data_IF_410030101111
#
_entry.id   IF_410030101111
#
_cell.length_a   1.000
_cell.length_b   1.000
_cell.length_c   1.000
_cell.angle_alpha   90.00
_cell.angle_beta   90.00
_cell.angle_gamma   90.00
#
_symmetry.space_group_name_H-M   'P 1'
#
loop_
_entity.id
_entity.type
_entity.pdbx_description
1 polymer ?
#
# COMPACT_ATOMS: atom_id res chain seq x y z
N UNK A 1 66.49 -9.65 -54.20
CA UNK A 1 65.62 -8.81 -54.39
C UNK A 1 64.83 -9.08 -52.78
N UNK A 2 64.52 -7.98 -52.72
CA UNK A 2 63.94 -7.67 -51.41
C UNK A 2 62.02 -7.84 -50.98
N UNK A 3 61.84 -8.48 -50.39
CA UNK A 3 60.50 -8.90 -50.10
C UNK A 3 60.19 -8.19 -48.36
N UNK A 4 59.38 -7.15 -48.14
CA UNK A 4 59.30 -6.50 -46.92
C UNK A 4 57.90 -7.68 -46.31
N UNK A 5 58.03 -7.46 -44.88
CA UNK A 5 56.71 -8.06 -43.95
C UNK A 5 56.03 -6.92 -43.57
N UNK A 6 54.64 -6.92 -43.93
CA UNK A 6 53.25 -6.22 -43.69
C UNK A 6 52.99 -6.52 -42.25
N UNK A 7 53.08 -5.20 -41.84
CA UNK A 7 52.25 -4.43 -40.51
C UNK A 7 50.88 -5.07 -40.46
N UNK A 8 50.47 -6.09 -39.67
CA UNK A 8 48.83 -5.86 -39.12
C UNK A 8 48.29 -5.30 -38.57
N UNK A 9 47.68 -4.05 -38.87
CA UNK A 9 47.22 -3.31 -37.82
C UNK A 9 46.09 -3.97 -36.20
N UNK A 10 46.66 -3.47 -35.51
CA UNK A 10 45.65 -3.94 -34.02
C UNK A 10 44.55 -3.28 -34.04
N UNK A 11 43.41 -3.09 -34.17
CA UNK A 11 41.90 -1.98 -34.31
C UNK A 11 41.53 -2.86 -32.45
N UNK A 12 42.00 -2.14 -31.51
CA UNK A 12 41.47 -1.95 -30.31
C UNK A 12 40.27 -1.50 -30.49
N UNK A 13 39.36 -2.63 -30.49
CA UNK A 13 37.89 -2.29 -30.55
C UNK A 13 37.43 -2.22 -28.97
N UNK A 14 37.30 -0.87 -28.75
CA UNK A 14 36.46 -0.73 -27.11
C UNK A 14 35.11 -0.74 -27.13
N UNK A 15 34.64 -1.76 -26.88
CA UNK A 15 32.68 -1.82 -26.70
C UNK A 15 32.42 -0.90 -25.62
N UNK A 16 32.45 0.20 -26.21
CA UNK A 16 31.24 0.93 -25.13
C UNK A 16 30.18 0.43 -24.83
N UNK A 17 30.00 -0.74 -23.81
CA UNK A 17 28.77 -0.93 -22.75
C UNK A 17 28.27 0.35 -23.20
N UNK A 18 26.84 0.38 -23.44
CA UNK A 18 25.89 0.71 -23.01
C UNK A 18 25.78 0.78 -21.50
N UNK A 19 25.71 2.16 -20.94
CA UNK A 19 25.20 2.28 -19.53
C UNK A 19 24.07 2.46 -19.69
N UNK A 20 23.47 1.21 -19.09
CA UNK A 20 21.95 1.17 -19.18
C UNK A 20 21.98 2.18 -17.78
N UNK A 21 21.70 3.51 -17.97
CA UNK A 21 21.20 4.39 -17.06
C UNK A 21 19.64 3.82 -17.02
N UNK A 22 19.08 3.08 -15.57
CA UNK A 22 18.53 2.67 -15.68
C UNK A 22 17.57 3.63 -15.32
N UNK A 23 16.47 4.19 -15.89
CA UNK A 23 14.98 5.37 -15.69
C UNK A 23 14.71 5.13 -14.19
N UNK A 24 15.18 5.96 -13.58
CA UNK A 24 14.89 6.00 -12.48
C UNK A 24 13.53 6.03 -12.17
N UNK A 25 12.47 4.74 -11.37
CA UNK A 25 10.84 4.93 -11.14
C UNK A 25 10.10 6.57 -11.36
N UNK A 26 10.22 6.81 -12.05
CA UNK A 26 9.08 8.15 -11.42
C UNK A 26 7.80 7.56 -11.38
N UNK A 27 7.30 7.63 -9.58
CA UNK A 27 6.39 7.96 -8.82
C UNK A 27 5.56 9.38 -9.11
N UNK A 28 4.40 9.02 -8.82
CA UNK A 28 3.20 10.36 -9.56
C UNK A 28 3.86 11.51 -8.70
N UNK A 29 3.94 12.97 -9.73
CA UNK A 29 3.91 13.96 -9.10
C UNK A 29 2.50 13.93 -8.40
N UNK A 30 2.27 14.28 -7.31
CA UNK A 30 1.29 14.48 -6.48
C UNK A 30 0.64 15.98 -6.66
N UNK A 31 -0.18 16.54 -7.11
CA UNK A 31 -1.05 17.52 -6.83
C UNK A 31 -1.33 18.02 -5.01
N UNK A 32 -1.51 17.60 -4.06
CA UNK A 32 -1.88 17.87 -2.89
C UNK A 32 -0.52 17.95 -2.32
N UNK A 33 -0.33 19.02 -1.65
CA UNK A 33 1.11 19.10 -1.09
C UNK A 33 1.51 18.26 0.66
N UNK A 34 0.31 17.96 1.24
CA UNK A 34 0.07 17.24 2.26
C UNK A 34 0.82 15.81 1.77
N UNK A 35 0.45 15.36 0.69
CA UNK A 35 1.01 13.93 0.19
C UNK A 35 2.02 13.75 -0.52
N UNK A 36 2.73 15.13 -0.69
CA UNK A 36 4.10 14.83 -1.22
C UNK A 36 5.56 14.57 -0.36
N UNK A 37 5.53 14.99 1.22
CA UNK A 37 6.32 14.55 1.90
C UNK A 37 6.00 12.85 2.33
N UNK A 38 5.04 12.31 1.88
CA UNK A 38 4.24 11.00 2.46
C UNK A 38 4.82 10.11 1.48
N UNK A 39 4.74 10.68 -0.03
CA UNK A 39 5.25 10.07 -1.22
C UNK A 39 6.77 9.83 -1.35
N UNK A 40 7.46 10.98 -1.09
CA UNK A 40 8.75 11.31 -0.83
C UNK A 40 9.43 10.06 -0.01
N UNK A 41 8.69 9.71 1.57
CA UNK A 41 9.56 8.49 2.64
C UNK A 41 8.75 7.37 2.01
N UNK A 42 7.89 7.41 1.24
CA UNK A 42 7.31 5.56 0.78
C UNK A 42 8.41 5.69 -0.34
N UNK A 43 8.48 6.39 -1.65
CA UNK A 43 9.68 6.35 -2.32
C UNK A 43 11.05 6.01 -1.98
N UNK A 44 11.26 7.02 -0.59
CA UNK A 44 12.56 6.50 0.00
C UNK A 44 12.41 4.70 0.65
N UNK A 45 11.78 4.25 0.84
CA UNK A 45 11.52 3.14 1.75
C UNK A 45 11.22 2.15 0.07
N UNK A 46 11.11 2.39 -0.93
CA UNK A 46 11.13 1.38 -1.64
C UNK A 46 12.66 1.55 -2.49
N UNK A 47 13.30 2.23 -2.35
CA UNK A 47 14.86 2.64 -3.24
C UNK A 47 15.60 1.78 -2.08
N UNK A 48 15.24 1.90 -0.74
CA UNK A 48 16.60 1.15 0.27
C UNK A 48 16.16 -0.17 0.15
N UNK A 49 14.63 -1.06 0.02
CA UNK A 49 14.73 -2.14 -0.69
C UNK A 49 15.14 -2.82 -1.59
N UNK A 50 14.99 -1.97 -2.70
CA UNK A 50 15.54 -1.81 -4.43
C UNK A 50 16.97 -2.44 -4.16
N UNK A 51 17.41 -1.49 -3.34
CA UNK A 51 19.13 -1.48 -2.79
C UNK A 51 19.84 -2.86 -1.96
N UNK A 52 18.63 -3.56 -0.98
CA UNK A 52 19.04 -4.22 -0.77
C UNK A 52 17.54 -4.90 0.54
N UNK A 53 17.39 -5.81 -0.74
CA UNK A 53 15.76 -6.81 -0.50
C UNK A 53 15.57 -7.36 1.06
N UNK A 54 17.18 -7.93 1.63
CA UNK A 54 16.71 -8.56 3.12
C UNK A 54 16.29 -7.83 3.56
N UNK A 55 16.19 -6.39 3.67
CA UNK A 55 15.55 -5.96 4.74
C UNK A 55 14.32 -6.18 5.59
N UNK A 56 13.60 -6.70 4.45
CA UNK A 56 12.23 -7.18 4.95
C UNK A 56 12.36 -8.84 6.37
N UNK A 57 13.51 -9.14 7.14
CA UNK A 57 13.27 -9.86 8.19
C UNK A 57 13.44 -9.34 9.20
N UNK A 58 12.81 -9.94 10.21
CA UNK A 58 12.69 -9.39 11.64
C UNK A 58 14.20 -9.81 12.37
N UNK A 59 14.87 -8.53 13.13
CA UNK A 59 15.56 -9.03 13.22
C UNK A 59 15.73 -10.18 14.86
N UNK A 60 16.63 -11.34 15.19
CA UNK A 60 16.80 -12.17 15.78
C UNK A 60 16.37 -12.29 17.33
N UNK A 61 16.67 -10.38 17.39
CA UNK A 61 17.27 -10.30 18.71
C UNK A 61 16.32 -9.46 19.37
N UNK A 62 15.06 -9.55 20.16
CA UNK A 62 14.53 -8.33 20.37
C UNK A 62 15.10 -7.22 21.06
N UNK A 63 14.51 -6.37 21.37
CA UNK A 63 14.81 -5.45 22.77
C UNK A 63 13.89 -5.58 23.70
N UNK A 64 14.04 -5.01 24.55
CA UNK A 64 13.10 -5.04 25.89
C UNK A 64 12.30 -3.83 25.73
N UNK A 65 10.88 -3.30 25.72
CA UNK A 65 10.65 -2.33 25.85
C UNK A 65 11.12 -1.05 26.98
N UNK A 66 11.38 0.14 26.68
CA UNK A 66 11.91 1.00 27.79
C UNK A 66 11.05 1.38 28.97
N UNK A 67 9.63 1.37 28.56
CA UNK A 67 8.58 1.02 29.62
C UNK A 67 7.44 0.64 28.67
N UNK A 68 6.15 0.61 29.89
CA UNK A 68 4.82 -0.05 29.19
C UNK A 68 4.34 0.83 28.49
N UNK A 69 4.36 -0.41 27.25
CA UNK A 69 3.69 0.30 25.69
C UNK A 69 2.36 -1.19 25.40
N UNK A 70 1.39 -0.47 25.80
CA UNK A 70 0.06 -1.22 25.62
C UNK A 70 -0.21 -1.72 24.19
N UNK A 71 -0.67 -2.99 23.79
CA UNK A 71 -1.05 -3.47 22.69
C UNK A 71 -1.84 -2.38 21.61
N UNK A 72 -3.02 -1.62 22.34
CA UNK A 72 -3.68 -0.41 21.06
C UNK A 72 -2.79 0.40 21.26
N UNK A 73 -1.96 1.22 21.55
CA UNK A 73 -0.99 1.69 21.29
C UNK A 73 -0.28 1.20 20.28
N UNK A 74 0.40 0.16 20.08
CA UNK A 74 1.21 -0.36 18.92
C UNK A 74 0.57 -0.54 17.45
N UNK A 75 -1.03 -1.28 18.20
CA UNK A 75 -1.77 -1.41 16.65
C UNK A 75 -2.19 -0.19 16.12
N UNK A 76 -2.03 1.64 16.98
CA UNK A 76 -2.19 2.68 16.25
C UNK A 76 -1.04 2.78 15.24
N UNK A 77 0.11 2.96 15.75
CA UNK A 77 1.91 2.84 15.03
C UNK A 77 1.27 1.81 13.99
N UNK A 78 1.36 0.48 14.10
CA UNK A 78 0.89 -0.60 12.79
C UNK A 78 -0.25 -0.24 11.94
N UNK A 79 -1.41 0.68 11.82
CA UNK A 79 -2.53 0.39 11.41
C UNK A 79 -3.17 -0.51 11.51
N UNK A 80 -3.21 -1.64 12.50
CA UNK A 80 -3.43 -2.63 12.46
C UNK A 80 -4.71 -2.96 13.81
N UNK A 81 -5.66 -2.01 13.90
CA UNK A 81 -7.16 -1.53 14.46
C UNK A 81 -7.82 -2.17 14.24
N UNK A 82 -8.11 -3.40 14.64
CA UNK A 82 -9.35 -4.01 14.21
C UNK A 82 -10.76 -3.02 13.57
N UNK A 83 -11.37 -3.36 12.55
CA UNK A 83 -12.09 -2.86 11.95
C UNK A 83 -13.86 -2.64 12.53
N UNK A 84 -13.86 -3.29 13.54
CA UNK A 84 -15.02 -3.11 14.90
C UNK A 84 -14.34 -2.21 16.15
N UNK A 85 -13.12 -2.14 16.28
CA UNK A 85 -12.81 -1.19 17.28
C UNK A 85 -12.58 0.33 17.02
N UNK A 86 -12.71 0.82 15.45
CA UNK A 86 -12.18 1.32 14.35
C UNK A 86 -13.60 1.82 13.80
N UNK A 87 -14.78 2.69 14.64
CA UNK A 87 -15.98 3.35 14.02
C UNK A 87 -16.10 4.64 12.85
N UNK A 88 -14.82 4.71 12.45
CA UNK A 88 -14.54 5.85 11.11
C UNK A 88 -14.71 4.46 10.08
N UNK A 89 -13.65 3.54 9.91
CA UNK A 89 -13.16 2.25 9.23
C UNK A 89 -14.62 1.44 9.35
N UNK A 90 -15.11 1.40 10.28
CA UNK A 90 -16.55 0.55 10.56
C UNK A 90 -18.05 0.96 9.49
N UNK A 91 -18.15 2.30 9.83
CA UNK A 91 -18.59 3.12 8.76
C UNK A 91 -18.76 2.86 7.31
N UNK A 92 -17.39 3.33 7.28
CA UNK A 92 -16.87 3.69 5.91
C UNK A 92 -16.81 2.23 5.06
N UNK A 93 -16.44 0.94 5.78
CA UNK A 93 -16.67 -0.44 4.92
C UNK A 93 -18.00 -0.75 5.01
N UNK A 94 -19.02 -0.42 5.64
CA UNK A 94 -20.66 -0.45 5.85
C UNK A 94 -21.45 0.30 4.87
N UNK A 95 -20.35 1.46 4.25
CA UNK A 95 -21.45 2.28 3.20
C UNK A 95 -20.74 1.86 2.15
N UNK A 96 -19.22 1.39 1.78
CA UNK A 96 -19.00 0.54 0.28
C UNK A 96 -19.89 -0.27 0.27
N UNK A 97 -20.07 -1.06 1.23
CA UNK A 97 -20.46 -2.32 0.78
C UNK A 97 -22.37 -1.70 0.66
N UNK A 98 -22.78 -1.19 1.21
CA UNK A 98 -24.07 -0.25 0.86
C UNK A 98 -24.40 -0.02 -0.94
N UNK A 99 -23.05 0.94 -1.00
CA UNK A 99 -23.01 1.56 -2.45
C UNK A 99 -22.61 0.22 -3.38
N UNK A 100 -22.04 -0.73 -3.05
CA UNK A 100 -21.71 -1.58 -4.25
C UNK A 100 -22.69 -2.65 -4.27
N UNK A 101 -24.04 -2.70 -3.35
CA UNK A 101 -24.94 -3.90 -3.35
C UNK A 101 -24.50 -4.94 -2.85
N UNK A 102 -23.36 -5.04 -1.87
CA UNK A 102 -22.36 -6.34 -1.03
C UNK A 102 -22.56 -6.08 0.16
N UNK A 103 -22.38 -7.19 0.92
CA UNK A 103 -22.52 -7.73 2.05
C UNK A 103 -21.17 -6.80 2.82
N UNK A 104 -21.24 -5.81 4.06
CA UNK A 104 -20.02 -5.37 4.63
C UNK A 104 -18.84 -6.10 4.99
N UNK A 105 -17.80 -5.74 4.58
CA UNK A 105 -16.86 -6.67 4.94
C UNK A 105 -16.44 -6.19 6.20
N UNK A 106 -15.15 -6.98 7.20
CA UNK A 106 -14.54 -6.72 8.54
C UNK A 106 -13.16 -7.60 8.20
N UNK A 107 -12.53 -5.94 8.70
CA UNK A 107 -10.74 -6.62 9.57
C UNK A 107 -10.70 -6.85 10.49
N UNK A 108 -9.99 -7.83 10.67
CA UNK A 108 -9.50 -8.32 11.91
C UNK A 108 -7.80 -8.85 11.96
N UNK A 109 -7.82 -8.13 12.85
CA UNK A 109 -6.26 -8.68 13.23
C UNK A 109 -5.29 -9.51 14.57
N UNK A 110 -4.87 -10.74 14.24
CA UNK A 110 -4.61 -11.51 15.24
C UNK A 110 -3.27 -12.22 14.86
N UNK A 111 -2.93 -12.82 16.27
CA UNK A 111 -1.46 -13.92 16.58
C UNK A 111 -0.43 -12.74 16.40
N UNK A 112 -0.78 -10.92 17.02
CA UNK A 112 0.61 -10.40 16.85
C UNK A 112 1.82 -10.92 17.83
N UNK A 113 2.83 -10.38 16.67
CA UNK A 113 4.12 -10.92 17.28
C UNK A 113 4.88 -9.59 17.33
N UNK A 114 5.51 -9.00 18.37
CA UNK A 114 6.07 -7.24 18.52
C UNK A 114 7.51 -7.43 18.36
N UNK A 115 8.38 -7.10 17.63
CA UNK A 115 9.79 -7.08 18.12
C UNK A 115 10.34 -6.00 18.45
N UNK A 116 10.58 -5.72 19.14
CA UNK A 116 11.28 -4.09 19.45
C UNK A 116 12.78 -3.46 19.06
N UNK A 117 12.71 -2.68 18.33
CA UNK A 117 14.41 -2.51 17.92
C UNK A 117 14.89 -1.07 18.21
N UNK A 118 13.97 0.01 18.67
CA UNK A 118 14.32 0.78 18.83
C UNK A 118 12.96 1.80 19.71
N UNK A 119 13.55 2.49 20.68
CA UNK A 119 12.42 3.06 21.66
C UNK A 119 12.69 4.20 22.57
N UNK A 120 12.56 5.12 23.02
CA UNK A 120 12.75 5.45 24.11
C UNK A 120 11.18 6.29 24.72
N UNK A 121 11.76 6.61 26.33
CA UNK A 121 10.21 6.84 26.64
C UNK A 121 10.45 8.28 27.37
N UNK A 122 9.09 9.07 28.15
CA UNK A 122 9.33 10.14 28.60
C UNK A 122 8.10 10.40 29.57
N UNK A 123 8.16 10.64 30.57
CA UNK A 123 7.37 10.28 31.71
C UNK A 123 6.58 9.08 31.73
N UNK A 124 6.87 8.08 31.07
CA UNK A 124 6.28 6.62 31.25
C UNK A 124 5.87 6.33 30.09
N UNK A 125 5.87 7.21 29.29
CA UNK A 125 5.06 6.43 28.07
C UNK A 125 6.17 7.17 26.21
N UNK A 126 6.35 6.32 25.66
CA UNK A 126 6.58 6.50 24.38
C UNK A 126 7.03 7.78 24.01
N UNK A 127 8.23 8.19 23.58
CA UNK A 127 8.48 9.60 23.20
C UNK A 127 10.14 9.60 22.71
N UNK A 128 10.07 10.50 21.14
CA UNK A 128 11.12 10.27 20.69
C UNK A 128 10.87 8.90 19.37
N UNK A 129 12.23 8.18 19.14
CA UNK A 129 12.44 7.56 17.36
C UNK A 129 11.96 6.36 17.91
N UNK A 130 10.93 5.94 17.54
CA UNK A 130 10.58 4.45 17.57
C UNK A 130 10.24 3.45 16.70
N UNK A 131 11.00 2.35 16.86
CA UNK A 131 10.68 1.04 15.59
C UNK A 131 10.70 -0.37 15.66
N UNK A 132 9.94 -1.20 15.67
CA UNK A 132 9.98 -2.13 15.59
C UNK A 132 9.21 -2.82 14.32
N UNK A 133 9.35 -4.49 14.77
CA UNK A 133 8.89 -5.29 13.84
C UNK A 133 7.73 -6.07 14.43
N UNK A 134 6.41 -6.27 13.30
CA UNK A 134 5.05 -6.62 13.85
C UNK A 134 4.77 -7.99 12.97
N UNK A 135 4.57 -9.28 13.15
CA UNK A 135 4.24 -10.09 12.70
C UNK A 135 3.18 -10.75 13.05
N UNK A 136 1.53 -10.59 12.19
CA UNK A 136 0.48 -10.61 11.90
C UNK A 136 -0.23 -11.38 11.12
N UNK A 137 -1.59 -12.09 11.69
CA UNK A 137 -2.30 -12.47 11.12
C UNK A 137 -3.75 -11.57 10.89
N UNK A 138 -4.08 -11.17 9.33
CA UNK A 138 -5.30 -10.52 8.96
C UNK A 138 -6.56 -11.28 8.35
N UNK A 139 -7.42 -10.73 8.40
CA UNK A 139 -8.85 -11.51 8.21
C UNK A 139 -9.62 -10.36 7.61
N UNK A 140 -9.55 -10.09 6.10
CA UNK A 140 -10.31 -9.33 5.24
C UNK A 140 -11.75 -10.44 5.33
N UNK A 141 -12.93 -9.81 5.03
CA UNK A 141 -14.01 -11.04 4.92
C UNK A 141 -15.26 -10.29 4.77
N UNK A 142 -15.97 -10.80 3.91
CA UNK A 142 -17.47 -10.71 3.87
C UNK A 142 -18.41 -11.71 4.31
N UNK A 143 -19.75 -11.71 4.14
CA UNK A 143 -20.65 -12.71 4.00
C UNK A 143 -20.07 -14.17 2.63
N UNK A 144 -19.66 -13.75 1.63
CA UNK A 144 -19.25 -14.54 0.53
C UNK A 144 -17.85 -14.77 0.43
N UNK A 145 -17.15 -14.22 0.48
CA UNK A 145 -15.31 -14.21 0.31
C UNK A 145 -14.54 -13.93 1.77
N UNK A 146 -13.43 -14.63 1.96
CA UNK A 146 -12.70 -14.48 3.48
C UNK A 146 -11.33 -14.55 2.25
N UNK A 147 -10.48 -13.37 2.58
CA UNK A 147 -9.13 -13.41 2.16
C UNK A 147 -8.84 -13.35 3.79
N UNK A 148 -7.47 -14.73 3.99
CA UNK A 148 -6.67 -14.27 4.69
C UNK A 148 -5.22 -13.99 4.64
N UNK A 149 -4.24 -13.29 5.18
CA UNK A 149 -2.91 -13.16 5.18
C UNK A 149 -1.91 -13.16 6.43
N UNK A 150 -0.97 -13.49 6.29
CA UNK A 150 0.12 -13.71 7.63
C UNK A 150 1.15 -12.56 6.87
N UNK A 151 0.78 -11.43 7.78
CA UNK A 151 2.07 -10.63 6.86
C UNK A 151 3.17 -10.03 8.28
N UNK A 152 4.07 -9.77 7.66
CA UNK A 152 5.17 -9.19 8.45
C UNK A 152 5.52 -7.73 8.15
N UNK A 153 5.75 -6.85 9.04
CA UNK A 153 5.56 -5.63 8.99
C UNK A 153 7.28 -4.56 9.71
N UNK A 154 7.89 -4.12 8.86
CA UNK A 154 8.54 -2.98 9.88
C UNK A 154 8.16 -1.68 10.32
N UNK A 155 7.95 -1.12 11.46
CA UNK A 155 6.76 0.15 11.59
C UNK A 155 8.33 1.46 12.17
N UNK A 156 7.86 2.34 11.48
CA UNK A 156 9.12 3.35 11.92
C UNK A 156 8.50 4.80 12.04
N UNK A 157 8.35 5.14 13.08
CA UNK A 157 7.92 6.45 13.49
C UNK A 157 8.37 7.58 14.48
N UNK A 158 8.16 8.70 14.86
CA UNK A 158 8.13 9.33 15.80
C UNK A 158 7.28 9.37 16.80
N UNK A 159 7.28 9.14 18.14
CA UNK A 159 6.48 9.25 19.09
C UNK A 159 6.42 10.30 20.37
N UNK A 160 5.33 10.75 20.34
CA UNK A 160 5.44 11.89 21.45
C UNK A 160 3.90 11.66 22.62
N UNK A 161 4.07 11.08 24.02
CA UNK A 161 3.60 10.73 24.85
C UNK A 161 2.72 9.83 24.44
N UNK A 162 2.90 8.71 23.90
CA UNK A 162 2.74 7.15 23.45
C UNK A 162 1.66 7.49 22.43
N UNK A 163 1.86 8.18 21.37
CA UNK A 163 1.31 8.61 20.16
C UNK A 163 2.26 9.08 18.95
N UNK A 164 1.87 8.78 17.74
CA UNK A 164 2.55 8.77 16.44
C UNK A 164 2.44 10.36 16.63
N UNK A 165 3.63 10.98 16.58
CA UNK A 165 4.05 12.55 15.75
C UNK A 165 4.10 12.40 14.73
N UNK A 166 3.73 13.01 13.72
CA UNK A 166 3.94 13.02 12.17
C UNK A 166 3.49 11.79 11.34
N UNK A 167 4.47 11.45 10.62
CA UNK A 167 4.57 10.38 9.70
C UNK A 167 4.90 9.13 10.03
N UNK A 168 4.02 7.97 10.13
CA UNK A 168 4.18 6.79 9.87
C UNK A 168 4.84 5.87 8.79
N UNK A 169 5.64 5.29 8.52
CA UNK A 169 6.41 4.32 7.86
C UNK A 169 6.36 3.06 8.21
N UNK A 170 5.54 2.52 7.06
CA UNK A 170 5.13 1.19 7.52
C UNK A 170 5.92 0.06 5.84
N UNK A 171 6.95 -0.50 6.12
CA UNK A 171 7.33 -1.59 5.04
C UNK A 171 7.31 -3.07 5.45
N UNK A 172 6.52 -3.65 4.69
CA UNK A 172 5.84 -4.90 4.41
C UNK A 172 5.96 -6.05 3.91
N UNK A 173 5.66 -6.96 3.88
CA UNK A 173 5.53 -8.46 2.82
C UNK A 173 4.43 -9.09 3.00
N UNK A 174 3.58 -9.75 2.46
CA UNK A 174 2.42 -10.93 2.89
C UNK A 174 3.62 -12.50 2.82
N UNK A 175 3.69 -12.72 4.05
CA UNK A 175 4.12 -13.71 3.81
C UNK A 175 3.34 -15.15 3.03
N UNK A 176 1.84 -14.92 3.55
CA UNK A 176 1.21 -16.07 2.97
C UNK A 176 -0.21 -15.17 2.74
N UNK A 177 -0.73 -15.80 1.83
CA UNK A 177 -2.32 -15.44 1.65
C UNK A 177 -3.07 -17.01 0.97
N UNK A 178 -4.14 -17.10 1.75
CA UNK A 178 -5.65 -17.41 1.14
C UNK A 178 -6.64 -16.84 0.70
N UNK A 179 -7.28 -17.44 0.17
CA UNK A 179 -9.03 -17.16 -0.31
C UNK A 179 -9.93 -18.04 0.39
N UNK A 180 -10.72 -17.74 0.82
CA UNK A 180 -11.96 -18.71 1.37
C UNK A 180 -13.32 -18.23 0.76
N UNK A 181 -14.19 -18.95 0.16
CA UNK A 181 -15.44 -18.85 -1.01
C UNK A 181 -16.39 -19.71 0.12
N UNK A 182 -17.82 -18.55 1.01
CA UNK A 182 -18.77 -19.56 1.14
C UNK A 182 -19.99 -20.26 0.25
N UNK A 183 -19.37 -19.87 -0.64
CA UNK A 183 -20.58 -21.11 -1.47
C UNK A 183 -18.94 -22.25 -2.27
N UNK A 184 -19.97 -23.32 -1.92
CA UNK A 184 -19.04 -24.81 -2.27
C UNK A 184 -18.33 -24.42 -3.31
N UNK A 185 -19.62 -24.52 -4.77
CA UNK A 185 -19.68 -24.51 -6.51
C UNK A 185 -18.06 -23.50 -6.65
N UNK A 186 -18.51 -22.55 -6.11
CA UNK A 186 -17.22 -21.48 -6.27
C UNK A 186 -15.95 -22.06 -6.09
N UNK A 187 -16.26 -22.40 -4.31
CA UNK A 187 -15.06 -22.95 -3.88
C UNK A 187 -13.98 -24.18 -4.62
N UNK A 188 -15.03 -25.13 -5.21
CA UNK A 188 -14.41 -25.83 -5.95
C UNK A 188 -13.91 -25.21 -7.35
N UNK A 189 -14.51 -24.68 -7.81
CA UNK A 189 -14.62 -24.16 -9.24
C UNK A 189 -12.78 -23.75 -9.05
N UNK A 190 -12.83 -22.71 -7.99
CA UNK A 190 -11.18 -21.81 -7.87
C UNK A 190 -10.37 -22.83 -7.59
N UNK A 191 -10.61 -24.20 -6.73
CA UNK A 191 -9.49 -25.01 -5.93
C UNK A 191 -8.97 -25.74 -7.28
N UNK A 192 -9.76 -25.81 -8.31
CA UNK A 192 -9.19 -26.96 -9.57
C UNK A 192 -8.17 -25.83 -10.41
N UNK A 193 -8.54 -24.38 -10.66
CA UNK A 193 -8.06 -23.51 -11.07
C UNK A 193 -5.91 -23.06 -10.89
N UNK A 194 -5.30 -23.38 -11.26
CA UNK A 194 -3.53 -23.10 -10.95
C UNK A 194 -3.87 -21.83 -10.15
N UNK A 195 -3.42 -21.90 -8.98
CA UNK A 195 -2.99 -20.93 -7.94
C UNK A 195 -1.37 -20.04 -8.32
N UNK A 196 -1.50 -18.39 -8.77
CA UNK A 196 -0.73 -17.91 -9.14
C UNK A 196 0.44 -17.72 -8.18
N UNK A 197 1.69 -17.88 -8.46
CA UNK A 197 2.80 -17.78 -7.28
C UNK A 197 2.73 -15.82 -6.93
N UNK A 198 1.77 -15.18 -5.83
CA UNK A 198 2.01 -14.04 -5.99
C UNK A 198 2.91 -13.84 -4.79
N UNK A 199 3.88 -12.55 -4.59
CA UNK A 199 4.60 -11.96 -3.55
C UNK A 199 4.18 -10.41 -3.64
N UNK A 200 3.85 -9.59 -2.94
CA UNK A 200 3.58 -8.55 -2.36
C UNK A 200 4.81 -8.16 -1.73
N UNK A 201 5.31 -6.76 -2.02
CA UNK A 201 6.13 -5.57 -0.60
C UNK A 201 4.99 -4.56 -0.81
N UNK A 202 4.91 -4.13 0.30
CA UNK A 202 4.71 -2.52 0.40
C UNK A 202 5.41 -1.49 1.18
N UNK A 203 5.01 -0.48 0.92
CA UNK A 203 5.84 1.10 1.58
C UNK A 203 4.43 1.72 1.43
N UNK A 204 4.46 2.27 3.01
CA UNK A 204 2.98 3.04 3.09
C UNK A 204 3.96 4.01 4.16
N UNK A 205 3.67 5.30 4.03
CA UNK A 205 3.71 6.19 5.02
C UNK A 205 2.42 7.09 5.19
N UNK A 206 2.06 7.05 6.11
CA UNK A 206 1.08 8.06 6.98
C UNK A 206 0.59 8.73 8.05
N UNK A 207 0.27 10.03 8.48
CA UNK A 207 -0.17 10.65 9.37
C UNK A 207 -1.37 10.14 10.13
N UNK A 208 -1.59 9.99 11.55
CA UNK A 208 -2.06 9.60 12.53
C UNK A 208 -2.93 10.70 13.39
N UNK A 209 -3.91 11.03 12.94
CA UNK A 209 -5.29 11.96 13.36
C UNK A 209 -6.15 11.61 13.60
N UNK A 210 -6.05 10.70 14.77
CA UNK A 210 -7.26 9.88 15.14
C UNK A 210 -6.73 8.58 15.00
N UNK A 211 -8.04 7.67 15.16
CA UNK A 211 -7.79 6.11 15.02
C UNK A 211 -7.61 5.52 13.71
N UNK A 212 -7.98 6.25 13.11
CA UNK A 212 -7.44 6.13 11.60
C UNK A 212 -6.20 7.17 11.06
N UNK A 213 -5.49 6.56 9.95
CA UNK A 213 -5.12 7.22 8.59
C UNK A 213 -5.89 8.51 8.51
N UNK A 214 -5.56 9.61 8.43
CA UNK A 214 -5.86 10.98 7.64
C UNK A 214 -5.71 10.87 6.41
N UNK A 215 -4.36 10.97 6.17
CA UNK A 215 -3.62 10.84 4.88
C UNK A 215 -2.43 9.75 4.81
N UNK A 216 -2.78 9.53 3.51
CA UNK A 216 -1.64 8.14 3.11
C UNK A 216 -1.22 8.09 2.25
N UNK A 217 -0.06 7.74 1.66
CA UNK A 217 -0.08 7.44 0.60
C UNK A 217 0.92 5.73 0.46
N UNK A 218 0.44 4.39 -0.21
CA UNK A 218 1.13 3.50 -0.25
C UNK A 218 1.32 3.18 -1.54
N UNK A 219 2.74 2.44 -1.56
CA UNK A 219 3.33 1.83 -2.87
C UNK A 219 3.29 0.14 -2.73
N UNK A 220 2.74 -0.48 -3.58
CA UNK A 220 2.93 -1.96 -3.75
C UNK A 220 3.50 -2.50 -4.70
N UNK A 221 4.48 -3.18 -4.75
CA UNK A 221 5.62 -4.54 -5.69
C UNK A 221 5.08 -5.35 -5.38
N UNK A 222 4.17 -5.62 -6.81
CA UNK A 222 3.22 -7.30 -6.95
C UNK A 222 4.17 -7.85 -7.91
N UNK A 223 4.79 -8.75 -7.45
CA UNK A 223 5.06 -10.25 -8.38
C UNK A 223 4.05 -11.49 -8.94
N UNK A 224 3.49 -11.39 -9.84
CA UNK A 224 2.23 -12.32 -10.10
C UNK A 224 2.92 -13.60 -11.21
N UNK A 225 3.63 -14.73 -10.68
CA UNK A 225 4.26 -15.49 -11.58
C UNK A 225 5.48 -15.13 -12.65
N UNK A 226 6.27 -14.36 -11.50
CA UNK A 226 7.60 -13.47 -12.49
C UNK A 226 7.07 -12.07 -12.88
N UNK A 227 5.86 -11.52 -13.57
CA UNK A 227 5.38 -10.52 -13.92
C UNK A 227 5.27 -9.66 -12.54
N UNK A 228 6.02 -8.60 -12.59
CA UNK A 228 6.18 -7.46 -11.78
C UNK A 228 5.11 -6.28 -12.17
N UNK A 229 4.30 -5.84 -11.20
CA UNK A 229 3.23 -4.66 -11.08
C UNK A 229 3.73 -3.84 -9.75
N UNK A 230 3.89 -2.31 -10.05
CA UNK A 230 4.24 -1.69 -9.02
C UNK A 230 2.90 -0.56 -9.52
N UNK A 231 1.92 -0.54 -8.14
CA UNK A 231 1.11 0.36 -8.12
C UNK A 231 1.02 1.54 -6.82
N UNK A 232 0.56 2.56 -6.71
CA UNK A 232 0.62 3.54 -5.44
C UNK A 232 -1.13 3.52 -5.68
N UNK A 233 -1.57 3.62 -4.09
CA UNK A 233 -2.37 4.45 -3.83
C UNK A 233 -2.51 5.89 -2.87
N UNK A 234 -3.28 6.43 -3.18
CA UNK A 234 -3.17 7.70 -1.86
C UNK A 234 -4.55 8.18 -1.73
N UNK A 235 -4.55 8.16 -0.49
CA UNK A 235 -5.84 8.99 0.25
C UNK A 235 -5.51 10.04 0.94
N UNK A 236 -6.06 11.10 0.52
CA UNK A 236 -5.92 12.57 1.65
C UNK A 236 -7.30 13.01 2.05
N UNK A 237 -7.54 13.47 3.45
CA UNK A 237 -8.72 14.00 4.45
C UNK A 237 -8.39 15.18 4.20
N UNK A 238 -9.39 16.26 3.11
CA UNK A 238 -9.20 17.73 3.27
C UNK A 238 -9.65 18.14 4.24
N UNK A 239 -9.64 19.17 4.77
CA UNK A 239 -9.88 20.32 6.10
C UNK A 239 -11.23 20.76 6.21
N UNK A 240 -12.27 20.32 4.78
CA UNK A 240 -13.84 20.58 4.02
C UNK A 240 -14.56 19.20 4.75
N UNK A 241 -13.82 17.75 4.80
CA UNK A 241 -14.28 16.72 5.51
C UNK A 241 -14.59 15.68 3.76
N UNK A 242 -13.85 16.40 2.54
CA UNK A 242 -13.50 15.48 1.95
C UNK A 242 -12.51 14.47 1.94
N UNK A 243 -13.13 13.27 1.62
CA UNK A 243 -11.52 12.54 1.38
C UNK A 243 -11.20 11.49 -0.27
N UNK A 244 -10.50 12.43 -0.97
CA UNK A 244 -9.75 11.65 -2.33
C UNK A 244 -9.04 10.64 -1.93
N UNK A 245 -8.88 10.21 -2.66
CA UNK A 245 -8.71 8.00 -3.24
C UNK A 245 -8.12 8.54 -4.37
N UNK A 246 -6.76 8.45 -4.91
CA UNK A 246 -6.43 8.42 -6.11
C UNK A 246 -5.52 7.02 -6.41
N UNK A 247 -5.55 6.12 -7.31
CA UNK A 247 -4.74 4.99 -7.70
C UNK A 247 -3.87 5.00 -9.33
N UNK A 248 -2.79 4.74 -9.06
CA UNK A 248 -1.64 4.85 -10.18
C UNK A 248 -1.37 3.38 -10.01
N UNK A 249 -0.87 3.00 -11.47
CA UNK A 249 0.02 1.89 -11.99
C UNK A 249 -0.61 0.71 -11.90
N UNK A 250 -2.06 0.67 -12.24
CA UNK A 250 -3.34 -0.53 -12.35
C UNK A 250 -2.81 -0.78 -13.51
N UNK A 251 -2.79 0.40 -14.65
CA UNK A 251 -3.31 0.61 -15.69
C UNK A 251 -2.27 0.65 -16.78
N UNK A 252 -1.28 0.70 -16.08
CA UNK A 252 0.47 1.42 -17.32
C UNK A 252 1.26 1.02 -15.78
N UNK A 253 2.41 2.44 -16.36
CA UNK A 253 3.42 2.44 -15.34
C UNK A 253 3.01 2.94 -14.26
N UNK A 254 3.77 3.39 -13.12
CA UNK A 254 3.40 3.94 -11.75
C UNK A 254 3.04 5.04 -11.33
N UNK A 255 3.32 6.02 -12.48
CA UNK A 255 2.95 7.28 -12.80
C UNK A 255 1.39 7.75 -13.21
N UNK A 256 0.81 6.69 -14.23
CA UNK A 256 -0.04 6.21 -14.51
C UNK A 256 -1.73 6.42 -13.90
N UNK A 257 -1.95 7.23 -13.88
CA UNK A 257 -3.72 7.55 -13.07
C UNK A 257 -4.30 6.15 -13.82
N UNK A 258 -4.80 5.77 -12.38
CA UNK A 258 -5.95 4.63 -13.25
C UNK A 258 -7.40 4.88 -12.11
N UNK A 259 -7.57 5.28 -11.47
CA UNK A 259 -8.86 6.07 -10.63
C UNK A 259 -8.68 6.51 -9.67
N UNK A 260 -9.71 7.21 -9.69
CA UNK A 260 -10.21 8.56 -8.36
C UNK A 260 -11.69 8.25 -8.12
N UNK A 261 -11.72 8.29 -6.28
CA UNK A 261 -13.13 8.02 -5.83
C UNK A 261 -12.54 9.30 -4.88
N UNK A 262 -14.11 9.94 -4.69
CA UNK A 262 -14.16 10.92 -3.88
C UNK A 262 -15.15 10.66 -2.73
N UNK A 263 -15.16 11.25 -1.54
CA UNK A 263 -16.17 10.57 -0.62
C UNK A 263 -16.12 12.17 0.30
N UNK A 264 -17.61 11.73 1.05
CA UNK A 264 -18.06 13.26 2.16
C UNK A 264 -18.52 12.39 3.19
N UNK A 265 -18.25 12.67 4.37
CA UNK A 265 -19.35 11.92 5.45
C UNK A 265 -18.44 10.56 5.33
N UNK A 266 -17.29 9.94 5.28
CA UNK A 266 -17.61 8.41 4.87
C UNK A 266 -18.30 7.71 4.13
N UNK A 267 -19.53 8.48 2.52
CA UNK A 267 -19.83 8.20 1.91
C UNK A 267 -19.17 8.22 0.76
N UNK A 268 -19.36 7.73 -0.76
CA UNK A 268 -19.32 7.90 -1.84
C UNK A 268 -20.00 9.33 -2.54
N UNK A 269 -19.30 10.23 -3.12
CA UNK A 269 -19.69 11.62 -3.54
C UNK A 269 -19.18 12.06 -4.49
N UNK A 270 -20.29 13.14 -5.45
CA UNK A 270 -18.74 13.29 -6.54
C UNK A 270 -19.25 12.13 -7.76
N UNK A 271 -17.83 12.25 -8.75
CA UNK A 271 -17.41 11.47 -9.94
C UNK A 271 -16.34 10.73 -8.95
N UNK A 272 -16.66 9.36 -9.40
CA UNK A 272 -15.70 8.10 -9.00
C UNK A 272 -15.33 7.74 -10.35
N UNK A 273 -14.07 7.96 -10.96
CA UNK A 273 -13.26 7.59 -11.99
C UNK A 273 -12.67 6.38 -12.31
N UNK A 274 -12.99 5.99 -13.53
CA UNK A 274 -11.65 4.90 -13.66
C UNK A 274 -11.21 5.64 -14.69
N UNK A 275 -9.87 5.53 -15.12
CA UNK A 275 -9.13 5.98 -16.21
C UNK A 275 -8.95 4.83 -17.57
N UNK A 276 -8.99 5.49 -18.42
CA UNK A 276 -8.60 4.44 -19.48
C UNK A 276 -7.18 3.88 -19.35
N UNK A 277 -6.94 2.84 -19.92
CA UNK A 277 -5.43 2.13 -19.90
C UNK A 277 -5.53 0.57 -20.21
N UNK A 278 -4.77 -0.07 -20.12
CA UNK A 278 -4.28 -1.31 -20.68
C UNK A 278 -4.01 -2.30 -19.06
N UNK A 279 -4.71 -3.31 -18.54
CA UNK A 279 -4.09 -4.22 -17.91
C UNK A 279 -3.94 -5.68 -18.48
N UNK A 280 -2.56 -5.77 -18.90
CA UNK A 280 -1.82 -6.83 -19.65
C UNK A 280 -2.61 -6.40 -20.71
N UNK A 281 -3.52 -7.23 -21.82
CA UNK A 281 -3.31 -7.24 -23.06
C UNK A 281 -4.99 -6.49 -23.10
N UNK A 282 -5.69 -6.38 -21.85
CA UNK A 282 -6.81 -6.37 -22.16
C UNK A 282 -7.15 -4.26 -22.12
N UNK A 283 -7.79 -3.59 -23.05
CA UNK A 283 -8.13 -2.58 -22.87
C UNK A 283 -8.83 -2.15 -21.67
N UNK A 284 -8.93 -1.39 -20.93
CA UNK A 284 -10.38 -0.89 -20.27
C UNK A 284 -10.63 0.39 -20.27
N UNK A 285 -11.88 0.63 -20.46
CA UNK A 285 -11.93 2.11 -20.87
C UNK A 285 -12.47 3.04 -20.29
N UNK A 286 -12.12 4.24 -19.99
CA UNK A 286 -13.06 5.28 -19.26
C UNK A 286 -14.05 5.08 -18.86
N UNK A 287 -14.38 5.55 -17.88
CA UNK A 287 -15.72 5.11 -17.31
C UNK A 287 -15.64 6.35 -15.76
N UNK A 288 -17.22 6.50 -15.79
CA UNK A 288 -17.08 7.49 -14.47
C UNK A 288 -18.56 7.19 -13.87
N UNK A 289 -18.93 6.93 -12.50
CA UNK A 289 -20.14 7.26 -11.81
C UNK A 289 -20.15 8.30 -10.77
N UNK A 290 -21.69 8.55 -10.64
CA UNK A 290 -21.66 9.36 -10.18
C UNK A 290 -22.69 9.50 -8.99
N UNK A 291 -21.95 9.77 -7.98
CA UNK A 291 -22.34 9.48 -6.35
C UNK A 291 -23.13 10.56 -5.78
N UNK A 292 -23.83 10.57 -4.84
CA UNK A 292 -24.67 11.55 -4.24
C UNK A 292 -25.39 10.89 -2.88
N UNK A 293 -24.68 11.14 -1.86
CA UNK A 293 -24.60 10.63 -0.34
C UNK A 293 -24.46 8.96 -0.35
N UNK A 294 -23.27 8.43 -0.62
CA UNK A 294 -23.74 7.26 -1.31
C UNK A 294 -24.42 6.09 -2.14
N UNK A 295 -25.32 6.89 -2.62
CA UNK A 295 -26.24 6.61 -3.76
C UNK A 295 -25.52 6.72 -5.00
N UNK A 296 -25.66 5.70 -5.71
CA UNK A 296 -25.64 6.01 -7.73
C UNK A 296 -26.53 6.91 -8.05
N UNK A 297 -25.88 8.33 -8.68
CA UNK A 297 -26.83 8.93 -9.60
C UNK A 297 -26.56 8.51 -10.92
N UNK A 298 -28.01 8.18 -12.05
CA UNK A 298 -27.65 8.18 -13.19
C UNK A 298 -28.07 9.63 -13.65
N UNK A 299 -26.65 10.22 -13.61
CA UNK A 299 -26.81 11.68 -14.66
C UNK A 299 -25.65 11.11 -15.62
N UNK A 300 -25.41 12.49 -16.54
CA UNK A 300 -24.11 12.45 -17.33
C UNK A 300 -23.17 14.05 -16.82
N UNK A 301 -23.73 14.43 -15.98
CA UNK A 301 -22.78 15.52 -14.98
C UNK A 301 -23.14 14.73 -13.73
N UNK A 302 -21.98 14.83 -13.17
CA UNK A 302 -21.93 14.74 -11.73
C UNK A 302 -21.64 16.38 -10.67
N UNK A 303 -22.85 16.55 -9.65
CA UNK A 303 -22.19 17.87 -9.15
C UNK A 303 -20.93 17.98 -8.79
N UNK A 304 -20.40 18.83 -8.88
CA UNK A 304 -18.86 19.07 -8.63
C UNK A 304 -19.47 19.83 -7.57
N UNK A 305 -18.60 19.76 -6.35
CA UNK A 305 -18.57 20.43 -5.36
C UNK A 305 -17.65 21.52 -5.57
#
# INVERSE_FOLDING_TARGET
MSMKPSHALRANLLLALPLWCGQALAFPALKDEPLQPLMAAASAEYQRYMAHPVALAAPKDALAWPCAVSPAELDVFANTVDSDNDPVAKAELVNDARSGGMPPSRIVYANKVVTPVRAQCEGGKLSGPVEFWVEYDQTVGSSQITLKYHNLIRVRAQALQGRPDGAVLVTGTTLSQQTEYADRATADMMAAQPKPKISTVFFMAFTVAGPAPKTSVAIARTTVDGALSLTTRTRFSRPDGQVVEDGYGAFGGPGHHDSRTLRRNGKLHGPQQTFAGMMGQFPIAASTVCWQEGEKVLTNTCPAD
#
